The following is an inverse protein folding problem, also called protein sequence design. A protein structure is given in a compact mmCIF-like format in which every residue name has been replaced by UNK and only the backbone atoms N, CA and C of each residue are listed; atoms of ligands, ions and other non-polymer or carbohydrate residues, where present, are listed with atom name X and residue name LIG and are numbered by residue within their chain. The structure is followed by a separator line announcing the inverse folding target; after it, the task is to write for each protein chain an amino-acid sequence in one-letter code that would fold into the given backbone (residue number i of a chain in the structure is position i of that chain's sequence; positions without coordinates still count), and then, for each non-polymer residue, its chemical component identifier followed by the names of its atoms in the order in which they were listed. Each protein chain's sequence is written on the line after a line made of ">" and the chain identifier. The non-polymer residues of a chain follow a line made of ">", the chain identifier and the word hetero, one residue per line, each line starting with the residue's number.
data_IF_009783187260
#
_entry.id   IF_009783187260
#
_cell.length_a   1.000
_cell.length_b   1.000
_cell.length_c   1.000
_cell.angle_alpha   90.00
_cell.angle_beta   90.00
_cell.angle_gamma   90.00
#
_symmetry.space_group_name_H-M   'P 1'
#
loop_
_entity.id
_entity.type
_entity.pdbx_description
1 polymer ?
#
# COMPACT_ATOMS: atom_id res chain seq x y z
N UNK A 1 -24.09 -15.44 21.51
CA UNK A 1 -23.08 -14.69 21.35
C UNK A 1 -23.28 -14.26 20.17
N UNK A 2 -24.12 -13.27 19.58
CA UNK A 2 -23.56 -11.64 19.51
C UNK A 2 -22.43 -11.16 19.16
N UNK A 3 -21.79 -11.31 18.26
CA UNK A 3 -20.80 -10.93 17.85
C UNK A 3 -21.25 -10.51 15.80
N UNK A 4 -21.59 -11.16 15.51
CA UNK A 4 -21.79 -11.22 13.75
C UNK A 4 -23.05 -10.23 13.44
N UNK A 5 -23.34 -8.84 14.09
CA UNK A 5 -24.39 -8.19 13.58
C UNK A 5 -24.08 -6.79 14.01
N UNK A 6 -22.93 -6.90 14.20
CA UNK A 6 -22.35 -5.67 14.15
C UNK A 6 -21.57 -4.73 12.94
N UNK A 7 -21.04 -5.40 12.35
CA UNK A 7 -20.96 -5.22 10.73
C UNK A 7 -21.77 -4.82 9.71
N UNK A 8 -23.14 -4.83 9.57
CA UNK A 8 -24.45 -5.10 8.64
C UNK A 8 -25.00 -3.61 9.18
N UNK A 9 -24.26 -2.54 10.16
CA UNK A 9 -25.15 -1.14 10.71
C UNK A 9 -24.35 -0.09 10.64
N UNK A 10 -23.68 0.03 9.97
CA UNK A 10 -22.42 1.18 9.68
C UNK A 10 -22.49 1.54 8.00
N UNK A 11 -23.77 1.37 6.78
CA UNK A 11 -24.00 2.07 6.05
C UNK A 11 -25.26 2.80 5.95
N UNK A 12 -25.94 3.86 5.91
CA UNK A 12 -27.03 4.41 5.72
C UNK A 12 -27.44 4.22 4.05
N UNK A 13 -28.54 3.57 4.28
CA UNK A 13 -29.38 3.73 2.83
C UNK A 13 -29.55 5.14 2.18
N UNK A 14 -28.15 5.74 1.56
CA UNK A 14 -28.92 6.65 1.70
C UNK A 14 -29.12 7.16 -0.58
N UNK A 15 -30.83 6.64 -0.64
CA UNK A 15 -31.69 6.51 -1.77
C UNK A 15 -31.33 8.34 -1.85
N UNK A 16 -30.35 9.00 -2.94
CA UNK A 16 -30.69 10.27 -2.58
C UNK A 16 -30.83 10.36 -4.30
N UNK A 17 -32.17 10.32 -4.47
CA UNK A 17 -32.58 11.14 -5.92
C UNK A 17 -32.74 12.15 -6.20
N UNK A 18 -31.93 12.57 -7.37
CA UNK A 18 -31.65 13.73 -7.49
C UNK A 18 -32.49 14.24 -8.92
N UNK A 19 -33.39 15.15 -8.44
CA UNK A 19 -34.50 15.41 -10.25
C UNK A 19 -32.99 16.05 -11.19
N UNK A 20 -33.41 16.01 -12.49
CA UNK A 20 -32.52 16.34 -13.69
C UNK A 20 -33.21 17.74 -14.17
N UNK A 21 -32.47 18.44 -13.63
CA UNK A 21 -32.54 19.83 -14.39
C UNK A 21 -31.44 20.00 -15.81
N UNK A 22 -32.35 20.69 -16.83
CA UNK A 22 -31.83 20.54 -18.24
C UNK A 22 -30.20 20.94 -17.90
N UNK A 23 -29.13 20.49 -19.21
CA UNK A 23 -28.19 20.59 -19.50
C UNK A 23 -28.08 21.78 -20.13
N UNK A 24 -26.91 22.42 -19.49
CA UNK A 24 -26.29 23.22 -20.31
C UNK A 24 -24.71 22.73 -20.17
N UNK A 25 -24.23 22.62 -21.70
CA UNK A 25 -22.78 22.90 -21.80
C UNK A 25 -21.82 23.14 -21.15
N UNK A 26 -20.21 22.84 -20.75
CA UNK A 26 -19.74 21.67 -21.66
C UNK A 26 -17.82 22.26 -21.15
N UNK A 27 -17.61 20.65 -20.64
CA UNK A 27 -16.08 21.15 -20.48
C UNK A 27 -15.55 21.20 -18.97
N UNK A 28 -16.31 21.91 -17.82
CA UNK A 28 -15.42 22.36 -16.73
C UNK A 28 -16.74 20.73 -16.03
N UNK A 29 -17.07 20.35 -15.87
CA UNK A 29 -18.05 19.71 -15.27
C UNK A 29 -17.48 18.08 -15.09
N UNK A 30 -16.61 17.29 -15.75
CA UNK A 30 -16.04 16.57 -16.04
C UNK A 30 -14.66 16.24 -15.09
N UNK A 31 -14.06 17.21 -15.24
CA UNK A 31 -12.58 17.99 -14.32
C UNK A 31 -13.39 17.35 -12.71
N UNK A 32 -14.45 18.19 -12.10
CA UNK A 32 -14.68 18.29 -10.65
C UNK A 32 -15.33 16.73 -10.68
N UNK A 33 -16.20 16.20 -11.74
CA UNK A 33 -16.68 14.88 -11.38
C UNK A 33 -15.64 13.89 -11.02
N UNK A 34 -14.60 13.98 -11.90
CA UNK A 34 -13.49 12.84 -11.51
C UNK A 34 -12.60 13.24 -10.37
N UNK A 35 -12.89 14.15 -9.72
CA UNK A 35 -11.83 14.87 -8.71
C UNK A 35 -12.38 14.18 -7.44
N UNK A 36 -13.77 14.74 -7.76
CA UNK A 36 -14.61 13.72 -6.44
C UNK A 36 -14.76 12.36 -6.58
N UNK A 37 -14.95 11.67 -7.39
CA UNK A 37 -14.88 10.26 -7.28
C UNK A 37 -13.75 9.41 -6.64
N UNK A 38 -12.32 10.41 -7.51
CA UNK A 38 -11.05 9.89 -6.71
C UNK A 38 -11.23 9.98 -5.24
N UNK A 39 -11.56 11.11 -4.67
CA UNK A 39 -11.76 11.68 -3.55
C UNK A 39 -12.94 10.44 -2.59
N UNK A 40 -13.52 10.42 -3.39
CA UNK A 40 -14.56 9.46 -2.83
C UNK A 40 -13.63 7.61 -2.55
N UNK A 41 -13.20 7.09 -4.05
CA UNK A 41 -12.45 6.01 -3.29
C UNK A 41 -11.07 5.96 -2.98
N UNK A 42 -10.40 7.02 -2.90
CA UNK A 42 -9.09 6.93 -1.81
C UNK A 42 -9.64 6.88 -0.52
N UNK A 43 -10.54 7.82 -0.11
CA UNK A 43 -11.53 7.59 1.15
C UNK A 43 -11.93 6.90 2.02
N UNK A 44 -12.65 5.87 1.06
CA UNK A 44 -13.12 4.68 1.33
C UNK A 44 -12.07 3.23 1.46
N UNK A 45 -11.35 3.55 0.58
CA UNK A 45 -10.11 2.42 0.39
C UNK A 45 -9.30 2.63 1.77
N UNK A 46 -8.96 4.05 2.14
CA UNK A 46 -8.38 4.15 3.23
C UNK A 46 -9.27 4.01 4.94
N UNK A 47 -10.67 4.29 4.51
CA UNK A 47 -11.30 4.23 5.61
C UNK A 47 -11.44 2.10 6.16
N UNK A 48 -11.67 1.48 4.62
CA UNK A 48 -11.81 -0.21 4.47
C UNK A 48 -10.46 -0.57 5.36
N UNK A 49 -8.96 -0.07 5.05
CA UNK A 49 -7.42 -0.33 5.60
C UNK A 49 -7.37 -0.02 6.77
N UNK A 50 -8.04 0.88 7.48
CA UNK A 50 -7.73 1.68 9.02
C UNK A 50 -8.83 0.93 9.46
N UNK A 51 -9.60 0.73 8.79
CA UNK A 51 -10.74 -0.57 9.85
C UNK A 51 -10.29 -2.06 10.28
N UNK A 52 -9.92 -2.33 9.35
CA UNK A 52 -8.76 -3.45 9.20
C UNK A 52 -8.00 -3.55 10.06
N UNK A 53 -6.92 -2.26 10.09
CA UNK A 53 -5.36 -2.24 11.01
C UNK A 53 -6.38 -2.27 12.20
N UNK A 54 -7.30 -1.85 12.99
CA UNK A 54 -7.93 -1.56 14.17
C UNK A 54 -8.31 -2.49 14.98
N UNK A 55 -9.37 -3.27 14.13
CA UNK A 55 -9.55 -4.80 13.77
C UNK A 55 -8.77 -5.58 14.10
N UNK A 56 -7.24 -5.83 13.83
CA UNK A 56 -6.60 -6.52 13.57
C UNK A 56 -6.66 -7.36 12.65
N UNK A 57 -7.00 -7.43 11.63
CA UNK A 57 -7.69 -8.48 10.61
C UNK A 57 -6.41 -8.09 9.77
N UNK A 58 -5.34 -9.44 9.78
CA UNK A 58 -4.53 -9.75 8.84
C UNK A 58 -4.72 -9.33 7.36
N UNK A 59 -4.20 -9.42 6.40
CA UNK A 59 -4.13 -9.65 4.70
C UNK A 59 -4.45 -11.28 4.27
N UNK A 60 -4.16 -11.68 5.04
CA UNK A 60 -3.83 -13.10 4.92
C UNK A 60 -5.91 -14.12 5.18
N UNK A 61 -5.91 -13.22 6.34
CA UNK A 61 -7.62 -13.47 6.86
C UNK A 61 -8.73 -13.01 6.29
N UNK A 62 -8.23 -12.21 5.18
CA UNK A 62 -9.43 -11.32 4.36
C UNK A 62 -10.14 -12.58 3.49
N UNK A 63 -11.48 -12.32 3.31
CA UNK A 63 -12.10 -13.36 2.39
C UNK A 63 -12.30 -12.99 1.17
N UNK A 64 -12.58 -13.55 0.23
CA UNK A 64 -12.55 -13.59 -1.58
C UNK A 64 -13.10 -12.40 -2.03
N UNK A 65 -13.95 -12.20 -1.22
CA UNK A 65 -15.15 -11.26 -1.78
C UNK A 65 -14.56 -9.48 -0.76
N UNK A 66 -14.23 -9.57 0.11
CA UNK A 66 -13.60 -8.26 0.72
C UNK A 66 -11.71 -7.80 -0.17
N UNK A 67 -11.47 -9.24 -0.29
CA UNK A 67 -10.17 -9.20 -1.65
C UNK A 67 -10.61 -8.33 -2.26
N UNK A 68 -11.27 -8.44 -2.95
CA UNK A 68 -11.93 -7.85 -4.95
C UNK A 68 -12.25 -6.91 -4.03
N UNK A 69 -12.71 -6.35 -3.66
CA UNK A 69 -13.70 -5.24 -3.20
C UNK A 69 -11.98 -4.25 -3.08
N UNK A 70 -10.83 -4.60 -2.16
CA UNK A 70 -10.55 -3.85 -2.28
C UNK A 70 -9.40 -3.43 -3.41
N UNK A 71 -9.38 -4.45 -4.36
CA UNK A 71 -8.44 -4.56 -5.36
C UNK A 71 -9.16 -3.64 -6.69
N UNK A 72 -10.30 -3.47 -6.39
CA UNK A 72 -11.60 -2.80 -7.10
C UNK A 72 -11.48 -0.90 -7.09
N UNK A 73 -10.90 -1.12 -5.61
CA UNK A 73 -10.59 0.34 -5.12
C UNK A 73 -9.28 0.81 -5.80
N UNK A 74 -8.69 0.40 -5.58
CA UNK A 74 -6.86 0.20 -5.89
C UNK A 74 -6.98 0.62 -7.86
N UNK A 75 -8.08 -0.11 -8.34
CA UNK A 75 -7.90 -0.57 -9.96
C UNK A 75 -8.63 0.79 -10.21
N UNK A 76 -9.51 1.18 -9.68
CA UNK A 76 -9.97 2.62 -9.81
C UNK A 76 -9.34 3.59 -9.85
N UNK A 77 -8.40 4.08 -8.47
CA UNK A 77 -7.92 5.12 -8.16
C UNK A 77 -6.29 4.93 -8.79
N UNK A 78 -5.68 3.29 -9.38
CA UNK A 78 -5.26 3.99 -10.64
C UNK A 78 -5.65 4.21 -12.03
N UNK A 79 -6.76 4.02 -12.04
CA UNK A 79 -7.34 4.62 -13.38
C UNK A 79 -7.43 6.73 -13.88
N UNK A 80 -7.38 7.08 -12.07
CA UNK A 80 -7.11 8.23 -12.30
C UNK A 80 -6.12 8.91 -12.48
N UNK A 81 -6.14 9.99 -12.77
CA UNK A 81 -4.51 11.13 -12.58
C UNK A 81 -3.74 10.90 -11.46
N UNK A 82 -2.71 10.37 -10.96
CA UNK A 82 -2.26 10.49 -9.66
C UNK A 82 -2.12 12.10 -9.41
N UNK A 83 -2.83 12.70 -7.91
CA UNK A 83 -2.62 13.68 -7.46
C UNK A 83 -0.90 14.33 -7.40
N UNK A 84 -0.15 13.65 -7.36
CA UNK A 84 1.50 13.64 -7.42
C UNK A 84 1.84 13.16 -8.58
N UNK A 85 2.99 13.66 -9.25
CA UNK A 85 3.38 13.48 -10.58
C UNK A 85 4.38 12.45 -10.01
N UNK A 86 4.41 11.11 -10.46
CA UNK A 86 4.94 9.95 -9.46
C UNK A 86 6.81 9.93 -10.02
N UNK A 87 6.83 10.88 -10.87
CA UNK A 87 8.22 11.27 -10.73
C UNK A 87 8.56 12.06 -9.65
N UNK A 88 7.49 12.85 -8.98
CA UNK A 88 8.39 13.78 -7.93
C UNK A 88 7.82 12.86 -6.39
N UNK A 89 7.28 11.41 -6.32
CA UNK A 89 7.22 10.85 -5.31
C UNK A 89 8.45 10.59 -4.11
N UNK A 90 9.50 10.56 -5.02
CA UNK A 90 10.72 10.37 -3.97
C UNK A 90 10.64 11.74 -3.34
N UNK A 91 10.25 12.88 -3.29
CA UNK A 91 10.62 13.79 -2.56
C UNK A 91 9.52 13.54 -1.82
N UNK A 92 8.48 13.12 -1.36
CA UNK A 92 7.43 12.97 -0.85
C UNK A 92 7.78 11.46 0.49
N UNK A 93 8.86 11.03 -0.20
CA UNK A 93 8.94 9.72 0.25
C UNK A 93 10.00 10.27 2.18
N UNK A 94 10.90 11.13 1.64
CA UNK A 94 11.84 11.52 2.80
C UNK A 94 11.14 11.92 3.91
N UNK A 95 11.76 11.01 5.39
CA UNK A 95 11.35 11.42 6.49
C UNK A 95 10.19 11.13 6.71
N UNK A 96 9.43 10.13 5.93
CA UNK A 96 8.34 9.59 6.01
C UNK A 96 8.04 7.68 6.47
N UNK A 97 6.94 7.31 7.34
CA UNK A 97 6.91 6.13 7.64
C UNK A 97 5.41 6.05 6.85
N UNK A 98 5.44 4.40 6.28
CA UNK A 98 4.67 4.44 5.25
C UNK A 98 4.50 2.45 5.69
N UNK A 99 3.26 2.14 6.01
CA UNK A 99 2.85 0.72 6.44
C UNK A 99 2.08 -0.09 5.41
N UNK A 100 2.83 -1.11 5.12
CA UNK A 100 2.04 -2.19 3.81
C UNK A 100 0.39 -2.21 4.55
N UNK A 101 -0.38 -1.83 4.01
CA UNK A 101 -2.23 -1.70 4.46
C UNK A 101 -2.26 -3.21 3.30
N UNK A 102 -2.35 -3.64 2.24
CA UNK A 102 -2.58 -4.39 1.55
C UNK A 102 -2.14 -5.01 0.28
N UNK A 103 -1.89 -5.93 -0.10
CA UNK A 103 -1.50 -6.59 -1.49
C UNK A 103 -2.21 -7.16 -2.12
N UNK A 104 -2.33 -7.55 -3.23
CA UNK A 104 -3.20 -8.40 -3.77
C UNK A 104 -1.95 -9.58 -4.45
N UNK A 105 -0.97 -9.48 -4.18
CA UNK A 105 -0.15 -11.33 -4.58
C UNK A 105 -0.60 -11.85 -3.59
N UNK A 106 -1.12 -13.31 -3.86
CA UNK A 106 -1.58 -14.36 -3.55
C UNK A 106 -0.40 -14.87 -2.69
N UNK A 107 1.09 -15.07 -3.42
CA UNK A 107 1.95 -15.44 -2.72
C UNK A 107 2.62 -14.71 -1.61
N UNK A 108 2.59 -13.72 -1.35
CA UNK A 108 2.88 -12.55 -0.71
C UNK A 108 1.57 -12.46 0.97
N UNK A 109 0.43 -12.91 0.01
CA UNK A 109 -0.40 -13.35 1.35
C UNK A 109 -0.50 -14.52 2.01
N UNK A 110 0.37 -15.69 1.28
CA UNK A 110 0.13 -17.13 1.75
C UNK A 110 1.42 -16.79 2.52
N UNK A 111 2.55 -16.56 2.26
CA UNK A 111 3.76 -16.44 2.54
C UNK A 111 4.34 -15.57 3.85
N UNK A 112 2.91 -14.09 3.84
CA UNK A 112 3.18 -13.30 5.26
C UNK A 112 3.31 -14.13 6.50
N UNK A 113 4.23 -14.45 7.27
CA UNK A 113 4.16 -15.06 8.36
C UNK A 113 2.92 -15.02 9.10
N UNK A 114 2.73 -16.12 9.86
CA UNK A 114 1.62 -16.00 11.22
C UNK A 114 1.96 -15.60 12.29
N UNK A 115 2.82 -15.20 11.59
CA UNK A 115 3.59 -14.32 13.10
C UNK A 115 3.70 -12.82 12.60
N UNK A 116 3.70 -12.41 11.37
CA UNK A 116 3.87 -10.72 10.93
C UNK A 116 2.67 -10.05 11.31
N UNK A 117 3.16 -9.39 12.11
CA UNK A 117 1.51 -8.35 12.45
C UNK A 117 1.63 -7.09 11.14
N UNK A 118 2.63 -6.30 11.08
CA UNK A 118 2.67 -5.19 10.60
C UNK A 118 4.19 -5.22 9.09
N UNK A 119 4.22 -4.30 8.29
CA UNK A 119 5.14 -4.10 7.59
C UNK A 119 5.67 -2.79 7.58
N UNK A 120 6.47 -2.13 7.73
CA UNK A 120 6.28 -0.82 7.84
C UNK A 120 8.20 -0.63 6.76
N UNK A 121 8.09 0.52 5.99
CA UNK A 121 8.98 1.67 5.18
C UNK A 121 9.03 2.86 5.62
N UNK A 122 10.45 2.90 6.64
CA UNK A 122 10.90 4.50 7.32
C UNK A 122 11.63 4.67 6.40
N UNK A 123 11.78 5.94 5.76
CA UNK A 123 12.50 6.50 4.82
C UNK A 123 13.05 7.35 5.46
N UNK A 124 14.60 7.79 5.46
CA UNK A 124 15.54 8.45 6.09
C UNK A 124 16.36 9.24 5.01
N UNK A 125 16.67 10.51 5.45
CA UNK A 125 17.56 11.26 4.72
C UNK A 125 18.44 10.14 3.93
N UNK A 126 19.41 10.99 2.71
CA UNK A 126 20.50 9.94 2.03
C UNK A 126 20.58 8.82 1.64
N UNK A 127 18.57 8.42 1.02
CA UNK A 127 18.50 7.26 -0.02
C UNK A 127 18.56 5.76 0.74
N UNK A 128 18.27 6.02 2.12
CA UNK A 128 18.21 4.88 3.01
C UNK A 128 16.85 4.93 3.59
N UNK A 129 16.01 3.35 3.76
CA UNK A 129 14.86 3.32 4.02
C UNK A 129 15.15 1.78 5.68
N UNK A 130 14.54 1.79 6.64
CA UNK A 130 13.93 0.93 7.27
C UNK A 130 12.89 0.03 6.83
N UNK A 131 13.16 -1.07 6.98
CA UNK A 131 12.27 -2.38 6.10
C UNK A 131 12.07 -3.15 7.70
N UNK A 132 11.04 -2.68 8.11
CA UNK A 132 10.74 -3.43 9.33
C UNK A 132 9.47 -3.86 9.42
N UNK A 133 9.70 -5.52 9.60
CA UNK A 133 8.58 -6.28 9.81
C UNK A 133 8.18 -6.50 11.12
N UNK A 134 6.91 -6.03 12.01
CA UNK A 134 6.91 -6.41 13.60
C UNK A 134 6.06 -7.29 13.52
N UNK A 135 6.43 -7.96 14.26
CA UNK A 135 6.26 -9.56 14.52
C UNK A 135 5.42 -9.26 15.67
N UNK A 136 4.67 -10.76 15.89
CA UNK A 136 3.32 -10.83 17.31
C UNK A 136 4.37 -10.51 18.16
N UNK A 137 3.27 -10.54 19.91
CA UNK A 137 4.20 -10.24 21.52
C UNK A 137 5.39 -11.25 21.42
N UNK A 138 5.28 -11.72 20.89
CA UNK A 138 6.36 -13.61 21.63
C UNK A 138 8.08 -13.05 20.92
N UNK A 139 8.07 -12.29 19.76
CA UNK A 139 9.29 -12.14 18.87
C UNK A 139 9.42 -10.78 18.25
N UNK A 140 10.75 -10.78 18.18
CA UNK A 140 11.58 -9.24 18.49
C UNK A 140 11.08 -9.14 16.51
N UNK A 141 11.06 -7.71 16.40
CA UNK A 141 10.74 -7.03 15.15
C UNK A 141 12.12 -7.50 14.24
N UNK A 142 11.87 -7.39 13.23
CA UNK A 142 13.04 -7.76 12.21
C UNK A 142 12.97 -6.54 11.79
N UNK A 143 14.25 -6.00 11.43
CA UNK A 143 14.69 -4.84 11.16
C UNK A 143 15.83 -4.95 9.90
N UNK A 144 15.32 -4.16 8.83
CA UNK A 144 16.42 -4.48 7.84
C UNK A 144 16.81 -2.74 7.09
N UNK A 145 18.02 -1.99 6.97
CA UNK A 145 18.63 -1.05 6.40
C UNK A 145 18.59 -1.54 4.52
N UNK A 146 17.84 -0.61 4.06
CA UNK A 146 18.13 -0.78 2.76
C UNK A 146 18.26 0.83 2.02
N UNK A 147 19.26 0.71 0.86
CA UNK A 147 19.67 1.82 -0.05
C UNK A 147 18.10 1.81 -0.91
N UNK A 148 17.66 3.18 -1.13
CA UNK A 148 16.61 2.90 -1.71
C UNK A 148 16.85 4.28 -3.30
N UNK A 149 16.58 4.08 -4.70
CA UNK A 149 17.17 4.85 -5.65
C UNK A 149 15.27 5.30 -6.01
N UNK A 150 15.40 6.11 -7.17
CA UNK A 150 14.53 6.61 -7.99
C UNK A 150 14.68 7.27 -9.28
N UNK A 151 14.21 6.32 -10.14
CA UNK A 151 14.20 7.24 -11.38
C UNK A 151 13.48 8.05 -11.76
N UNK A 152 13.98 9.71 -11.68
CA UNK A 152 12.46 10.29 -11.77
C UNK A 152 11.88 10.44 -12.98
N UNK A 153 12.54 9.70 -14.36
CA UNK A 153 12.02 9.70 -15.99
C UNK A 153 11.09 8.64 -15.69
N UNK A 154 10.78 7.57 -14.60
CA UNK A 154 9.64 6.83 -14.80
C UNK A 154 8.52 6.89 -13.16
N UNK A 155 8.89 7.56 -12.16
CA UNK A 155 8.62 7.58 -10.98
C UNK A 155 8.80 5.93 -10.16
N UNK A 156 9.68 5.30 -10.31
CA UNK A 156 10.07 4.08 -10.09
C UNK A 156 11.29 4.00 -8.82
N UNK A 157 10.74 3.60 -8.30
CA UNK A 157 11.35 3.22 -6.57
C UNK A 157 12.08 1.85 -6.84
N UNK A 158 13.37 1.86 -6.30
CA UNK A 158 14.34 0.66 -6.73
C UNK A 158 15.13 1.03 -4.99
N UNK A 159 14.60 -0.52 -4.47
CA UNK A 159 15.26 -0.72 -3.22
C UNK A 159 16.62 -1.70 -3.42
N UNK A 160 17.48 -1.61 -2.57
CA UNK A 160 18.90 -2.22 -2.56
C UNK A 160 19.11 -2.54 -1.26
N UNK A 161 20.02 -3.85 -0.94
CA UNK A 161 21.23 -3.71 0.38
C UNK A 161 21.76 -2.53 0.36
N UNK A 162 21.84 -2.22 1.84
CA UNK A 162 22.95 -1.32 1.88
C UNK A 162 23.77 -2.01 2.08
N UNK A 163 25.40 -1.56 2.44
CA UNK A 163 26.76 -2.29 1.97
C UNK A 163 27.08 -2.92 3.71
N UNK A 164 26.60 -2.24 4.83
CA UNK A 164 26.87 -2.86 6.15
C UNK A 164 26.27 -4.35 6.00
N UNK A 165 24.87 -4.44 5.42
CA UNK A 165 24.63 -6.18 5.30
C UNK A 165 24.73 -7.48 4.07
N UNK A 166 25.93 -6.66 3.19
CA UNK A 166 26.14 -7.71 2.71
C UNK A 166 27.02 -9.25 3.51
N UNK A 167 27.96 -8.87 4.07
CA UNK A 167 28.73 -9.53 5.12
C UNK A 167 28.29 -10.09 6.23
N UNK A 168 26.98 -9.64 6.45
CA UNK A 168 25.84 -10.95 7.58
C UNK A 168 24.79 -11.56 6.35
N UNK A 169 24.40 -11.43 5.27
CA UNK A 169 23.27 -11.80 4.47
C UNK A 169 23.43 -13.55 3.95
N UNK A 170 24.66 -13.63 3.87
CA UNK A 170 25.33 -14.91 3.45
C UNK A 170 24.72 -16.08 4.18
N UNK A 171 24.72 -16.40 5.19
CA UNK A 171 25.03 -17.43 5.83
C UNK A 171 23.52 -17.74 6.72
N UNK A 172 22.62 -17.16 7.37
CA UNK A 172 21.27 -17.27 7.54
C UNK A 172 19.98 -16.88 7.14
N UNK A 173 20.36 -15.08 6.76
CA UNK A 173 18.95 -14.66 6.51
C UNK A 173 18.20 -14.41 5.09
N UNK A 174 18.93 -15.26 3.38
CA UNK A 174 18.35 -15.23 2.89
C UNK A 174 16.95 -15.83 2.38
N UNK A 175 16.66 -16.87 3.50
CA UNK A 175 15.53 -18.15 3.47
C UNK A 175 14.10 -17.17 3.95
N UNK A 176 14.45 -16.31 4.96
CA UNK A 176 13.23 -15.60 5.74
C UNK A 176 12.98 -14.05 4.85
N UNK A 177 13.64 -13.46 4.45
CA UNK A 177 13.68 -12.31 3.65
C UNK A 177 13.69 -12.75 2.10
N UNK A 178 13.64 -13.78 1.80
CA UNK A 178 13.26 -14.50 0.22
C UNK A 178 11.94 -15.52 0.59
N UNK A 179 11.57 -15.60 2.02
CA UNK A 179 10.17 -16.10 2.25
C UNK A 179 9.13 -14.85 2.34
N UNK A 180 9.48 -14.01 3.23
CA UNK A 180 8.98 -12.12 3.29
C UNK A 180 8.53 -11.91 1.79
N UNK A 181 9.01 -12.48 0.81
CA UNK A 181 8.39 -12.24 -0.68
C UNK A 181 8.55 -10.37 -1.22
N UNK A 182 9.43 -9.54 -0.51
CA UNK A 182 9.53 -8.49 -0.53
C UNK A 182 10.73 -7.73 -0.69
N UNK A 183 11.57 -8.46 -0.37
CA UNK A 183 13.24 -8.07 -0.87
C UNK A 183 13.99 -9.34 -1.77
N UNK A 184 13.46 -10.44 -2.70
CA UNK A 184 12.90 -10.79 -3.62
C UNK A 184 13.10 -9.82 -4.78
N UNK A 185 12.74 -9.17 -4.61
CA UNK A 185 12.41 -7.77 -5.34
C UNK A 185 13.16 -6.80 -5.02
N UNK A 186 14.43 -6.66 -5.39
CA UNK A 186 15.19 -6.00 -6.08
C UNK A 186 15.38 -6.48 -7.51
N UNK A 187 13.99 -6.82 -7.43
CA UNK A 187 13.33 -6.70 -9.47
C UNK A 187 13.73 -5.54 -10.05
N UNK A 188 13.92 -5.39 -11.41
CA UNK A 188 13.38 -4.43 -11.77
C UNK A 188 11.89 -4.51 -12.22
N UNK A 189 11.05 -3.80 -11.57
CA UNK A 189 9.86 -3.68 -12.41
C UNK A 189 8.50 -2.97 -11.33
N UNK A 190 9.20 -2.33 -9.95
CA UNK A 190 8.11 -1.99 -9.33
C UNK A 190 8.28 -0.38 -9.45
N UNK A 191 6.64 -0.25 -9.78
CA UNK A 191 6.36 1.28 -10.35
C UNK A 191 5.55 2.06 -9.44
N UNK A 192 5.78 3.28 -8.78
CA UNK A 192 4.34 3.66 -8.32
C UNK A 192 3.59 4.47 -9.57
N UNK A 193 1.81 4.15 -9.49
CA UNK A 193 1.17 4.08 -10.26
C UNK A 193 0.18 4.94 -9.68
N UNK A 194 0.20 5.20 -7.98
CA UNK A 194 -0.72 6.14 -7.80
C UNK A 194 0.06 6.72 -6.49
N UNK A 195 0.09 8.30 -6.37
CA UNK A 195 0.57 8.94 -4.90
C UNK A 195 -0.53 10.26 -4.57
N UNK A 196 -1.15 10.27 -3.41
CA UNK A 196 -1.94 11.23 -2.74
C UNK A 196 -1.35 11.66 -1.74
N UNK A 197 -0.21 11.73 -1.34
CA UNK A 197 0.71 11.98 -0.25
C UNK A 197 0.05 11.35 1.22
N UNK A 198 -1.20 10.73 1.08
CA UNK A 198 -1.24 9.73 2.25
C UNK A 198 -1.84 8.30 1.96
N UNK A 199 -1.91 8.02 0.86
CA UNK A 199 -1.95 6.81 -0.30
C UNK A 199 -0.48 6.99 -0.61
N UNK A 200 -0.14 5.51 -1.12
CA UNK A 200 0.91 5.41 -2.07
C UNK A 200 0.49 3.62 -2.80
N UNK A 201 0.33 3.74 -3.93
CA UNK A 201 0.15 2.17 -4.56
C UNK A 201 1.23 1.81 -5.48
N UNK A 202 1.98 0.67 -5.38
CA UNK A 202 2.81 0.43 -6.33
C UNK A 202 2.34 -0.76 -7.12
N UNK A 203 2.94 -0.53 -8.44
CA UNK A 203 2.64 -2.60 -8.87
C UNK A 203 3.89 -3.09 -9.39
N UNK A 204 3.80 -3.93 -9.57
CA UNK A 204 5.03 -5.10 -9.68
C UNK A 204 4.82 -6.93 -10.04
N UNK A 205 5.31 -7.34 -10.68
CA UNK A 205 5.38 -8.53 -11.23
C UNK A 205 5.64 -9.41 -10.10
N UNK A 206 4.39 -10.32 -9.95
CA UNK A 206 4.72 -11.76 -9.08
C UNK A 206 5.96 -13.13 -9.47
N UNK A 207 5.71 -13.87 -9.02
CA UNK A 207 6.36 -15.12 -9.66
C UNK A 207 6.20 -15.63 -11.12
N UNK A 208 5.09 -15.19 -11.24
CA UNK A 208 4.11 -16.39 -12.50
C UNK A 208 4.35 -14.78 -13.63
N UNK A 209 4.95 -13.64 -13.13
CA UNK A 209 4.97 -12.80 -14.26
C UNK A 209 3.33 -11.92 -13.95
N UNK A 210 2.45 -11.98 -13.64
CA UNK A 210 1.19 -11.45 -13.54
C UNK A 210 1.45 -10.29 -12.65
N UNK A 211 0.63 -9.40 -12.88
CA UNK A 211 1.07 -7.85 -12.06
C UNK A 211 -0.17 -8.05 -10.61
N UNK A 212 0.71 -7.54 -9.69
CA UNK A 212 0.04 -7.74 -8.50
C UNK A 212 0.36 -5.82 -7.90
N UNK A 213 -0.91 -5.45 -6.68
CA UNK A 213 -0.22 -4.00 -6.13
C UNK A 213 -0.58 -3.84 -4.88
N UNK A 214 0.92 -3.09 -4.35
CA UNK A 214 1.01 -2.95 -3.19
C UNK A 214 0.70 -1.77 -2.83
N UNK A 215 -0.61 -1.68 -1.74
CA UNK A 215 -1.00 -0.75 -1.32
C UNK A 215 -0.37 0.13 0.43
N UNK A 216 0.41 0.74 0.32
CA UNK A 216 0.78 1.61 1.50
C UNK A 216 -0.17 3.13 1.90
N UNK A 217 -0.05 2.90 3.15
CA UNK A 217 -0.04 4.14 4.17
C UNK A 217 0.01 4.96 4.51
N UNK A 218 0.36 6.11 4.50
CA UNK A 218 1.40 6.57 5.60
C UNK A 218 0.65 6.87 7.03
N UNK A 219 1.52 6.47 7.67
CA UNK A 219 1.60 7.05 8.84
C UNK A 219 2.94 8.06 9.45
N UNK A 220 2.33 8.94 10.99
CA UNK A 220 3.14 9.27 11.46
C UNK A 220 4.02 8.86 12.00
N UNK A 221 5.44 9.63 11.88
CA UNK A 221 6.81 9.51 12.45
C UNK A 221 6.29 9.33 14.23
N UNK A 222 6.45 8.54 14.75
CA UNK A 222 7.03 8.60 16.41
C UNK A 222 7.86 9.81 17.03
N UNK A 223 7.62 10.36 17.10
CA UNK A 223 8.41 11.35 17.86
C UNK A 223 9.08 10.39 19.20
N UNK A 224 10.43 10.81 18.78
CA UNK A 224 11.46 10.07 19.23
C UNK A 224 11.21 10.38 21.26
#
# INVERSE_FOLDING_TARGET
>A
MKLLLLLSLLVPNSVFGYLVGPPSSGTHTRSHNNNRLRSFEAQELRFQLDAMNDARIRVSDIDKHRRQELVSFADKLISYQSPVDTKDVPNHLVNTKWRLAFTSDDHVLKTWHHHARSIHLEFQEKSLVHYIVSMGKKFLPIQHRLRWESDASSGRVVFSAADSIKDRMETMHDAAIDRMGFLKTCKPGIETVYFDGDIWIERSLGSTGEPFSNIYLREPLEKA
#
